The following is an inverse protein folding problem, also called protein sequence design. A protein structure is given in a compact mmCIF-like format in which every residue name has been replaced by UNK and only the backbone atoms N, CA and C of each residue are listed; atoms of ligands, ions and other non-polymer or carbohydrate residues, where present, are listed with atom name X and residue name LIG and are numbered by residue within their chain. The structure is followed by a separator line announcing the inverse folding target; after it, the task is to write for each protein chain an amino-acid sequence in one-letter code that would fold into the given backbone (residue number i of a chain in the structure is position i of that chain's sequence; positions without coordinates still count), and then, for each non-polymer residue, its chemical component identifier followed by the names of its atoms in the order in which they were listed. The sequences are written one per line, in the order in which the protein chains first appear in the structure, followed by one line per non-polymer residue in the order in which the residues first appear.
data_IF_715735791613
#
_entry.id   IF_715735791613
#
_cell.length_a   1.000
_cell.length_b   1.000
_cell.length_c   1.000
_cell.angle_alpha   90.00
_cell.angle_beta   90.00
_cell.angle_gamma   90.00
#
_symmetry.space_group_name_H-M   'P 1'
#
loop_
_entity.id
_entity.type
_entity.pdbx_description
1 polymer ?
#
# COMPACT_ATOMS: atom_id res chain seq x y z
N UNK A 1 -14.31 -9.71 4.05
CA UNK A 1 -13.67 -10.05 3.41
C UNK A 1 -11.99 -9.32 4.02
N UNK A 2 -11.08 -10.09 3.48
CA UNK A 2 -9.52 -9.73 4.03
C UNK A 2 -8.79 -8.84 3.02
N UNK A 3 -9.54 -8.20 2.52
CA UNK A 3 -9.05 -7.17 1.11
C UNK A 3 -7.70 -5.99 1.94
N UNK A 4 -8.08 -5.09 2.92
CA UNK A 4 -7.58 -4.16 3.18
C UNK A 4 -6.07 -5.24 3.83
N UNK A 5 -6.18 -6.49 4.44
CA UNK A 5 -5.46 -7.08 5.22
C UNK A 5 -4.24 -7.76 4.27
N UNK A 6 -4.93 -7.99 2.74
CA UNK A 6 -4.48 -8.49 1.80
C UNK A 6 -3.45 -7.40 1.28
N UNK A 7 -3.93 -6.23 0.94
CA UNK A 7 -3.20 -5.28 0.84
C UNK A 7 -1.71 -5.24 1.06
N UNK A 8 -1.80 -5.10 2.84
CA UNK A 8 -0.88 -4.99 3.30
C UNK A 8 -0.11 -5.89 3.81
N UNK A 9 -0.38 -7.17 3.52
CA UNK A 9 0.37 -8.53 3.34
C UNK A 9 0.92 -8.82 1.93
N UNK A 10 0.34 -8.17 0.70
CA UNK A 10 1.00 -8.48 -0.16
C UNK A 10 2.19 -7.32 -0.19
N UNK A 11 1.94 -6.21 0.09
CA UNK A 11 3.12 -5.10 0.14
C UNK A 11 4.61 -5.75 1.37
N UNK A 12 4.21 -6.46 2.24
CA UNK A 12 5.15 -6.98 3.19
C UNK A 12 5.89 -7.54 2.51
N UNK A 13 5.36 -8.70 1.97
CA UNK A 13 6.10 -9.95 1.17
C UNK A 13 6.85 -9.17 -0.20
N UNK A 14 6.51 -8.18 -0.68
CA UNK A 14 7.17 -7.03 -1.78
C UNK A 14 8.49 -6.45 -1.45
N UNK A 15 8.05 -5.78 -0.11
CA UNK A 15 9.09 -4.34 0.10
C UNK A 15 9.56 -4.85 1.77
N UNK A 16 9.01 -5.99 2.32
CA UNK A 16 9.32 -6.01 3.35
C UNK A 16 8.29 -5.41 5.23
N UNK A 17 8.69 -5.90 5.92
CA UNK A 17 7.65 -5.43 7.27
C UNK A 17 7.70 -3.77 7.50
N UNK A 18 8.87 -3.14 6.84
CA UNK A 18 8.92 -2.13 7.82
C UNK A 18 7.73 -0.91 6.31
N UNK A 19 7.11 0.20 6.60
CA UNK A 19 6.65 0.63 6.18
C UNK A 19 8.10 1.80 5.67
N UNK A 20 7.66 2.77 4.37
CA UNK A 20 8.09 3.73 3.55
C UNK A 20 7.98 5.03 4.55
N UNK A 21 9.13 5.97 4.71
CA UNK A 21 9.51 6.91 5.30
C UNK A 21 8.93 8.08 4.12
N UNK A 22 9.75 7.72 3.13
CA UNK A 22 9.74 8.21 1.72
C UNK A 22 8.33 8.68 1.19
N UNK A 23 8.13 9.75 0.56
CA UNK A 23 6.63 9.62 -0.34
C UNK A 23 7.14 9.34 -1.53
N UNK A 24 8.28 9.06 -1.98
CA UNK A 24 8.10 8.75 -3.52
C UNK A 24 8.05 7.13 -3.62
N UNK A 25 8.72 6.54 -2.09
CA UNK A 25 8.61 5.09 -1.84
C UNK A 25 7.00 4.57 -1.73
N UNK A 26 6.69 5.14 -1.12
CA UNK A 26 4.86 5.25 -1.05
C UNK A 26 4.09 5.38 -1.89
N UNK A 27 4.35 5.83 -3.41
CA UNK A 27 3.79 6.51 -4.18
C UNK A 27 4.04 5.25 -5.12
N UNK A 28 5.58 4.63 -5.17
CA UNK A 28 5.92 3.36 -5.48
C UNK A 28 5.46 2.08 -5.35
N UNK A 29 5.12 2.07 -3.93
CA UNK A 29 4.14 0.74 -3.57
C UNK A 29 2.85 0.67 -3.74
N UNK A 30 2.02 2.00 -3.45
CA UNK A 30 1.07 1.68 -3.67
C UNK A 30 0.82 1.46 -5.22
N UNK A 31 1.09 2.13 -6.12
CA UNK A 31 0.89 1.86 -7.59
C UNK A 31 1.47 -0.01 -7.92
N UNK A 32 2.49 -0.19 -7.29
CA UNK A 32 2.34 -1.70 -7.48
C UNK A 32 1.05 -2.53 -6.67
N UNK A 33 0.61 -1.81 -5.32
CA UNK A 33 -1.10 -2.32 -4.63
C UNK A 33 -2.05 -2.65 -6.18
N UNK A 34 -2.23 -1.21 -6.73
CA UNK A 34 -2.87 -0.97 -7.54
C UNK A 34 -2.92 -1.93 -9.03
N UNK A 35 -1.41 -2.16 -9.50
CA UNK A 35 -1.38 -3.42 -10.74
C UNK A 35 -2.36 -4.39 -10.32
N UNK A 36 -1.80 -5.35 -8.44
CA UNK A 36 -2.24 -6.27 -8.15
C UNK A 36 -4.02 -5.76 -8.21
N UNK A 37 -4.87 -5.08 -8.26
CA UNK A 37 -6.30 -4.65 -8.02
C UNK A 37 -6.49 -4.26 -7.13
N UNK A 38 -6.22 -3.79 -5.98
CA UNK A 38 -6.29 -2.96 -4.68
C UNK A 38 -6.62 -1.93 -5.15
N UNK A 39 -8.09 -1.48 -3.89
CA UNK A 39 -8.70 -0.12 -4.46
C UNK A 39 -7.86 0.99 -3.60
N UNK A 40 -7.78 2.11 -3.86
CA UNK A 40 -7.15 2.69 -2.83
C UNK A 40 -7.40 3.00 -1.32
N UNK A 41 -8.75 2.80 -1.16
CA UNK A 41 -8.66 2.73 0.34
C UNK A 41 -8.40 1.76 0.67
N UNK A 42 -7.99 0.47 -0.29
CA UNK A 42 -7.17 -0.71 0.61
C UNK A 42 -5.52 -0.36 0.59
N UNK A 43 -5.24 0.15 -0.29
CA UNK A 43 -3.70 1.07 -0.52
C UNK A 43 -3.31 1.63 0.98
N UNK A 44 -4.37 2.62 1.07
CA UNK A 44 -4.31 3.50 2.50
C UNK A 44 -3.99 3.08 3.43
N UNK A 45 -4.85 2.08 3.66
CA UNK A 45 -4.86 1.35 5.40
C UNK A 45 -3.31 -0.03 5.03
N UNK A 46 -2.79 0.05 4.23
CA UNK A 46 -1.31 -0.85 3.86
C UNK A 46 -0.42 -0.34 3.99
N UNK A 47 -0.49 1.57 3.54
CA UNK A 47 0.95 2.28 3.99
C UNK A 47 0.84 3.27 5.04
N UNK A 48 -0.48 3.21 5.22
CA UNK A 48 -0.61 4.01 6.59
C UNK A 48 -1.79 5.54 6.16
N UNK A 49 -2.71 5.86 7.40
CA UNK A 49 -3.65 6.76 7.06
C UNK A 49 -3.14 7.97 6.96
N UNK A 50 -2.01 8.27 6.69
CA UNK A 50 -1.64 9.30 6.27
C UNK A 50 -1.18 9.76 5.37
N UNK A 51 -1.20 8.62 4.45
CA UNK A 51 -0.88 8.18 2.91
C UNK A 51 -2.07 8.67 2.04
N UNK A 52 -2.40 9.46 0.93
CA UNK A 52 -3.54 9.39 -0.05
C UNK A 52 -3.01 9.08 -1.09
N UNK A 53 -3.51 7.64 -1.74
CA UNK A 53 -2.68 7.87 -2.48
C UNK A 53 -3.32 8.33 -3.94
N UNK A 54 -4.14 9.10 -3.98
CA UNK A 54 -4.82 9.98 -4.93
C UNK A 54 -4.61 11.13 -5.15
N UNK A 55 -4.23 11.66 -4.59
CA UNK A 55 -2.94 13.51 -4.55
C UNK A 55 -2.16 13.15 -5.60
#
# INVERSE_FOLDING_TARGET
EDWPERAGDTRRRKFGAELPTEWAEKVRQSKFLQYRGFSSDHIRLALGKDFDPDI
#
